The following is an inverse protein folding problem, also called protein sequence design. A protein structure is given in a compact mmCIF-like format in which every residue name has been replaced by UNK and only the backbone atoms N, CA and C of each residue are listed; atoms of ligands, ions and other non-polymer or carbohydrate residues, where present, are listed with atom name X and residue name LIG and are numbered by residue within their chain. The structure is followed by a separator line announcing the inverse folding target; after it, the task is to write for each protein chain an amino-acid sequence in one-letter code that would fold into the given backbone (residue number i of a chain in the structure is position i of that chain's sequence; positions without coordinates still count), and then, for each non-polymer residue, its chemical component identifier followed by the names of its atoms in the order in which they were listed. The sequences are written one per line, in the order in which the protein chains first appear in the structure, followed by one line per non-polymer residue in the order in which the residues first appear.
data_IF_251006323226
#
_entry.id   IF_251006323226
#
_cell.length_a   1.000
_cell.length_b   1.000
_cell.length_c   1.000
_cell.angle_alpha   90.00
_cell.angle_beta   90.00
_cell.angle_gamma   90.00
#
_symmetry.space_group_name_H-M   'P 1'
#
loop_
_entity.id
_entity.type
_entity.pdbx_description
1 polymer ?
#
# COMPACT_ATOMS: atom_id res chain seq x y z
N UNK A 1 -0.05 -9.88 -5.52
CA UNK A 1 -0.02 -11.05 -6.95
C UNK A 1 0.59 -11.34 -7.75
N UNK A 2 1.62 -11.37 -7.97
CA UNK A 2 3.12 -11.96 -8.93
C UNK A 2 3.30 -12.86 -7.52
N UNK A 3 4.07 -12.36 -6.48
CA UNK A 3 4.51 -13.06 -5.14
C UNK A 3 3.84 -14.41 -4.97
N UNK A 4 2.12 -13.96 -4.74
CA UNK A 4 1.30 -15.52 -4.25
C UNK A 4 1.76 -16.28 -5.33
N UNK A 5 1.00 -16.14 -7.01
CA UNK A 5 1.07 -16.97 -7.69
C UNK A 5 2.12 -17.59 -8.55
N UNK A 6 3.06 -16.64 -9.18
CA UNK A 6 4.13 -16.67 -9.78
C UNK A 6 5.41 -17.72 -8.97
N UNK A 7 5.53 -17.28 -7.97
CA UNK A 7 6.85 -17.50 -7.24
C UNK A 7 5.98 -18.11 -5.71
N UNK A 8 5.09 -18.76 -5.04
CA UNK A 8 4.86 -19.18 -4.18
C UNK A 8 4.85 -18.57 -2.78
N UNK A 9 5.29 -17.13 -3.14
CA UNK A 9 5.84 -16.18 -1.94
C UNK A 9 4.91 -15.72 -1.05
N UNK A 10 3.77 -16.20 -0.57
CA UNK A 10 2.54 -16.23 0.85
C UNK A 10 2.53 -15.03 1.15
N UNK A 11 3.43 -15.21 2.10
CA UNK A 11 3.65 -14.37 3.51
C UNK A 11 3.86 -12.84 2.88
N UNK A 12 5.02 -12.97 1.66
CA UNK A 12 5.80 -11.45 1.35
C UNK A 12 4.60 -10.64 0.69
N UNK A 13 3.45 -11.55 -0.26
CA UNK A 13 2.17 -10.74 -0.88
C UNK A 13 1.55 -10.39 0.01
N UNK A 14 1.14 -11.20 1.34
CA UNK A 14 0.50 -10.43 2.70
C UNK A 14 0.84 -9.60 3.06
N UNK A 15 1.96 -9.70 3.20
CA UNK A 15 3.25 -8.39 3.95
C UNK A 15 2.88 -6.97 2.60
N UNK A 16 2.82 -7.29 1.60
CA UNK A 16 2.64 -5.94 0.84
C UNK A 16 1.37 -5.55 1.00
N UNK A 17 0.09 -6.41 0.58
CA UNK A 17 -1.06 -6.28 0.72
C UNK A 17 -1.67 -5.38 2.60
N UNK A 18 -0.93 -5.92 3.31
CA UNK A 18 -1.48 -5.47 4.77
C UNK A 18 -0.56 -3.87 4.40
N UNK A 19 0.81 -3.44 3.92
CA UNK A 19 1.52 -2.37 4.35
C UNK A 19 0.39 -1.18 3.11
N UNK A 20 0.20 -2.03 2.33
CA UNK A 20 -1.34 -1.11 1.27
C UNK A 20 -1.97 -0.70 2.10
N UNK A 21 -3.30 -1.55 2.61
CA UNK A 21 -4.31 -1.49 3.72
C UNK A 21 -4.07 -0.21 4.82
N UNK A 22 -2.86 -0.52 5.49
CA UNK A 22 -2.39 -0.19 6.35
C UNK A 22 -2.20 1.12 6.60
N UNK A 23 -1.85 2.54 5.21
CA UNK A 23 -1.74 3.32 4.41
C UNK A 23 -3.04 3.90 4.20
N UNK A 24 -3.84 3.29 3.34
CA UNK A 24 -5.47 3.33 3.26
C UNK A 24 -5.85 3.75 4.82
N UNK A 25 -5.78 2.82 5.57
CA UNK A 25 -5.95 2.88 7.01
C UNK A 25 -5.94 4.47 7.80
N UNK A 26 -4.57 4.51 7.50
CA UNK A 26 -4.20 5.98 8.03
C UNK A 26 -5.08 7.01 7.05
N UNK A 27 -5.19 6.69 6.51
CA UNK A 27 -6.42 8.08 5.61
C UNK A 27 -5.52 8.73 4.32
N UNK A 28 -4.79 7.67 3.70
CA UNK A 28 -3.81 8.14 2.52
C UNK A 28 -4.36 8.38 1.44
N UNK A 29 -4.85 9.22 0.27
CA UNK A 29 -5.28 8.39 -0.92
C UNK A 29 -4.76 9.26 -1.87
N UNK A 30 -4.72 8.60 -2.82
CA UNK A 30 -4.14 9.06 -4.49
C UNK A 30 -5.19 9.96 -5.22
N UNK A 31 -5.19 10.88 -6.80
CA UNK A 31 -6.06 11.01 -7.20
C UNK A 31 -7.60 10.63 -7.48
N UNK A 32 -7.38 9.24 -7.37
CA UNK A 32 -8.31 8.87 -8.12
C UNK A 32 -8.98 8.52 -7.18
N UNK A 33 -8.86 8.01 -6.15
CA UNK A 33 -9.56 7.61 -4.82
C UNK A 33 -9.89 8.52 -3.80
N UNK A 34 -9.91 10.01 -4.25
CA UNK A 34 -9.73 10.45 -2.97
C UNK A 34 -11.32 10.43 -2.67
N UNK A 35 -11.39 10.79 -0.93
CA UNK A 35 -12.39 10.86 -0.27
C UNK A 35 -12.62 12.38 0.64
N UNK A 36 -13.61 13.01 0.90
CA UNK A 36 -13.83 13.59 2.39
C UNK A 36 -13.03 13.31 3.57
N UNK A 37 -12.44 14.49 4.02
CA UNK A 37 -11.39 14.00 5.39
C UNK A 37 -9.84 13.30 4.70
N UNK A 38 -9.58 12.77 3.61
CA UNK A 38 -8.43 12.22 3.58
C UNK A 38 -7.50 12.60 3.28
N UNK A 39 -5.97 12.46 3.44
CA UNK A 39 -5.11 13.16 2.84
C UNK A 39 -4.82 12.75 1.19
N UNK A 40 -4.61 13.66 0.43
CA UNK A 40 -4.27 13.32 -1.19
C UNK A 40 -2.78 13.37 -1.18
N UNK A 41 -1.97 12.50 -0.94
CA UNK A 41 -0.84 12.06 -1.84
C UNK A 41 -0.95 11.85 -3.31
N UNK A 42 0.96 11.77 -3.66
CA UNK A 42 0.80 11.63 -4.84
C UNK A 42 1.31 10.01 -5.97
N UNK A 43 1.57 9.70 -6.61
CA UNK A 43 1.89 8.49 -6.78
C UNK A 43 3.62 7.91 -6.18
N UNK A 44 4.92 8.93 -5.90
CA UNK A 44 5.41 8.69 -5.59
C UNK A 44 5.63 8.39 -3.77
N UNK A 45 4.75 9.68 -3.35
CA UNK A 45 4.64 9.34 -1.93
C UNK A 45 3.54 8.04 -1.01
N UNK A 46 2.88 7.77 -2.54
CA UNK A 46 2.37 6.45 -1.86
C UNK A 46 3.11 5.25 -2.15
N UNK A 47 3.52 5.53 -3.00
CA UNK A 47 4.82 4.30 -2.97
C UNK A 47 6.10 4.11 -1.97
N UNK A 48 6.31 5.66 -1.23
CA UNK A 48 7.13 5.56 -0.20
C UNK A 48 6.74 5.27 0.77
N UNK A 49 5.47 5.86 1.10
CA UNK A 49 4.45 5.15 2.40
C UNK A 49 4.14 3.76 2.41
N UNK A 50 4.02 3.22 1.59
CA UNK A 50 4.05 1.88 1.18
C UNK A 50 5.36 1.06 1.83
N UNK A 51 6.18 1.58 0.81
CA UNK A 51 7.93 0.30 1.21
C UNK A 51 8.04 0.90 2.69
N UNK A 52 7.39 1.83 3.48
CA UNK A 52 8.31 2.21 4.62
C UNK A 52 7.74 1.37 5.81
N UNK A 53 6.21 0.64 5.09
CA UNK A 53 5.40 -0.06 5.96
C UNK A 53 5.67 -1.37 5.56
N UNK A 54 6.65 -2.35 4.93
CA UNK A 54 7.13 -3.12 4.54
C UNK A 54 8.43 -3.37 5.53
N UNK A 55 9.57 -2.17 5.37
CA UNK A 55 10.42 -2.47 5.99
C UNK A 55 10.05 -2.35 6.99
N UNK A 56 9.84 -3.32 7.77
CA UNK A 56 9.68 -3.86 9.76
C UNK A 56 10.96 -5.01 9.99
#
# INVERSE_FOLDING_TARGET
MMLRYSLGLIEEAQTIESAVDGVLQQGYRTYDIMDEGKTKVGTKEMGDLIASKVRG
#
